data_IF_810999709131
#
_entry.id   IF_810999709131
#
_cell.length_a   1.000
_cell.length_b   1.000
_cell.length_c   1.000
_cell.angle_alpha   90.00
_cell.angle_beta   90.00
_cell.angle_gamma   90.00
#
_symmetry.space_group_name_H-M   'P 1'
#
loop_
_entity.id
_entity.type
_entity.pdbx_description
1 polymer ?
#
# COMPACT_ATOMS: atom_id res chain seq x y z
N UNK A 1 12.55 5.54 -41.32
CA UNK A 1 13.92 6.53 -41.04
C UNK A 1 14.01 8.21 -41.11
N UNK A 2 14.20 8.28 -39.79
CA UNK A 2 14.25 9.73 -39.68
C UNK A 2 16.19 10.34 -39.75
N UNK A 3 16.33 10.90 -40.81
CA UNK A 3 17.51 11.61 -40.97
C UNK A 3 17.49 13.23 -40.86
N UNK A 4 18.40 13.64 -39.76
CA UNK A 4 18.85 14.34 -39.37
C UNK A 4 20.04 14.96 -40.13
N UNK A 5 20.00 15.92 -41.11
CA UNK A 5 21.07 16.70 -41.79
C UNK A 5 21.38 17.96 -41.24
N UNK A 6 22.04 18.01 -40.68
CA UNK A 6 22.70 20.04 -40.21
C UNK A 6 23.90 19.57 -40.01
N UNK A 7 24.37 20.94 -40.68
CA UNK A 7 26.14 21.12 -40.19
C UNK A 7 26.32 21.81 -38.68
N UNK A 8 25.63 21.74 -38.11
CA UNK A 8 25.54 22.36 -36.75
C UNK A 8 23.90 21.94 -36.10
N UNK A 9 23.98 21.24 -34.93
CA UNK A 9 22.77 20.87 -34.31
C UNK A 9 22.96 21.14 -32.65
N UNK A 10 22.50 22.06 -32.07
CA UNK A 10 22.77 22.17 -30.57
C UNK A 10 21.39 22.35 -30.30
N UNK A 11 20.87 21.33 -28.75
CA UNK A 11 19.86 21.51 -28.04
C UNK A 11 20.48 21.76 -26.68
N UNK A 12 19.71 22.77 -26.08
CA UNK A 12 20.06 22.85 -24.56
C UNK A 12 18.69 22.29 -23.82
N UNK A 13 18.37 20.75 -24.13
CA UNK A 13 17.35 20.68 -22.60
C UNK A 13 17.62 19.77 -22.07
N UNK A 14 16.91 20.08 -20.83
CA UNK A 14 17.50 19.15 -19.90
C UNK A 14 16.78 17.69 -19.83
N UNK A 15 16.50 17.29 -20.91
CA UNK A 15 16.36 16.16 -21.49
C UNK A 15 16.34 15.84 -22.52
N UNK A 16 16.88 14.97 -23.80
CA UNK A 16 16.47 14.70 -25.11
C UNK A 16 16.50 13.36 -25.58
N UNK A 17 15.09 12.83 -26.11
CA UNK A 17 14.97 11.83 -26.24
C UNK A 17 14.82 11.82 -27.92
N UNK A 18 15.84 10.63 -28.62
CA UNK A 18 15.92 10.37 -30.01
C UNK A 18 15.23 8.78 -30.05
N UNK A 19 14.04 8.59 -30.47
CA UNK A 19 13.62 7.42 -29.94
C UNK A 19 13.18 6.86 -31.92
N UNK A 20 13.54 6.12 -32.35
CA UNK A 20 13.41 5.11 -33.67
C UNK A 20 12.81 3.68 -33.74
N UNK A 21 11.48 3.54 -34.18
CA UNK A 21 11.33 1.69 -34.09
C UNK A 21 12.45 0.79 -34.88
N UNK A 22 13.27 1.08 -36.11
CA UNK A 22 13.91 0.67 -36.82
C UNK A 22 15.69 1.02 -36.47
N UNK A 23 15.90 2.69 -37.27
CA UNK A 23 17.09 2.87 -37.00
C UNK A 23 17.53 4.55 -36.51
N UNK A 24 18.34 5.08 -36.01
CA UNK A 24 19.06 6.27 -35.39
C UNK A 24 20.36 6.21 -36.61
N UNK A 25 20.01 7.32 -37.24
CA UNK A 25 21.34 7.60 -37.97
C UNK A 25 21.74 9.24 -37.86
N UNK A 26 22.59 9.73 -36.79
CA UNK A 26 23.36 10.63 -37.19
C UNK A 26 24.95 11.01 -37.67
N UNK A 27 24.83 11.78 -38.49
CA UNK A 27 25.93 11.92 -39.44
C UNK A 27 26.17 13.62 -39.57
N UNK A 28 27.77 13.84 -39.21
CA UNK A 28 27.97 15.32 -39.42
C UNK A 28 29.60 14.86 -39.30
N UNK A 29 30.54 16.01 -40.12
CA UNK A 29 31.83 16.50 -39.80
C UNK A 29 32.48 15.78 -38.61
N UNK A 30 31.86 16.65 -37.28
CA UNK A 30 31.95 16.51 -36.43
C UNK A 30 30.89 16.04 -35.19
N UNK A 31 30.47 15.24 -34.92
CA UNK A 31 29.51 14.86 -33.61
C UNK A 31 29.79 14.79 -32.40
N UNK A 32 29.42 15.74 -31.62
CA UNK A 32 29.61 15.97 -29.76
C UNK A 32 28.54 15.08 -29.22
N UNK A 33 28.41 14.30 -28.54
CA UNK A 33 27.19 14.34 -27.69
C UNK A 33 27.44 14.10 -25.98
N UNK A 34 26.96 14.96 -25.55
CA UNK A 34 27.87 14.96 -24.04
C UNK A 34 26.28 14.37 -22.90
N UNK A 35 26.48 13.69 -22.00
CA UNK A 35 25.13 13.36 -20.75
C UNK A 35 25.93 13.38 -19.69
N UNK A 36 25.46 15.07 -18.54
CA UNK A 36 26.29 14.85 -17.59
C UNK A 36 26.00 13.50 -16.47
N UNK A 37 25.11 12.52 -16.61
CA UNK A 37 24.69 11.72 -15.66
C UNK A 37 24.71 10.23 -16.70
N UNK A 38 23.92 10.34 -17.48
CA UNK A 38 24.07 9.13 -18.26
C UNK A 38 23.24 10.02 -19.93
N UNK A 39 24.39 8.74 -21.06
CA UNK A 39 23.51 8.93 -22.16
C UNK A 39 23.20 7.60 -22.55
N UNK A 40 21.58 7.47 -23.16
CA UNK A 40 21.28 6.54 -23.66
C UNK A 40 21.41 6.79 -25.47
N UNK A 41 21.62 6.19 -25.95
CA UNK A 41 20.63 6.13 -27.41
C UNK A 41 20.56 4.81 -27.90
N UNK A 42 18.86 4.95 -27.98
CA UNK A 42 18.32 3.41 -28.25
C UNK A 42 17.50 3.23 -29.72
N UNK A 43 17.87 1.92 -30.32
CA UNK A 43 17.15 2.01 -31.13
C UNK A 43 16.48 0.29 -31.24
N UNK A 44 15.59 0.28 -31.70
CA UNK A 44 14.95 -1.15 -31.59
C UNK A 44 16.06 -2.09 -32.41
N UNK A 45 16.28 -1.78 -33.63
CA UNK A 45 16.91 -2.77 -34.57
C UNK A 45 18.94 -2.15 -34.67
N UNK A 46 18.98 -0.89 -34.68
CA UNK A 46 20.48 -0.68 -34.80
C UNK A 46 20.65 1.12 -34.81
N UNK A 47 21.57 1.26 -33.64
CA UNK A 47 21.94 2.39 -33.66
C UNK A 47 23.49 2.05 -34.40
N UNK A 48 23.37 3.64 -35.42
CA UNK A 48 24.82 3.64 -36.38
C UNK A 48 25.20 5.32 -35.90
N UNK A 49 26.29 5.29 -35.22
CA UNK A 49 27.40 6.81 -34.93
C UNK A 49 28.50 6.82 -35.85
N UNK A 50 28.44 7.57 -37.19
CA UNK A 50 29.32 7.28 -37.75
C UNK A 50 29.88 9.09 -37.92
N UNK A 51 31.37 9.12 -37.66
CA UNK A 51 31.68 10.48 -37.85
C UNK A 51 33.13 10.18 -39.22
N UNK A 52 33.66 11.46 -40.37
CA UNK A 52 34.82 11.26 -40.91
C UNK A 52 36.12 11.42 -39.98
N UNK A 53 36.02 11.46 -38.86
CA UNK A 53 37.26 11.64 -38.17
C UNK A 53 37.30 10.83 -36.85
N UNK A 54 37.12 11.07 -35.43
CA UNK A 54 37.61 10.26 -34.54
C UNK A 54 36.14 10.39 -33.67
N UNK A 55 35.63 9.31 -32.97
CA UNK A 55 34.47 9.25 -32.43
C UNK A 55 34.90 8.90 -30.79
N UNK A 56 34.96 10.25 -30.20
CA UNK A 56 35.18 10.26 -28.26
C UNK A 56 33.76 10.04 -27.55
N UNK A 57 34.04 8.50 -26.45
CA UNK A 57 32.82 8.47 -25.77
C UNK A 57 33.37 8.86 -24.16
N UNK A 58 33.03 9.99 -23.66
CA UNK A 58 33.44 10.40 -22.08
C UNK A 58 32.09 9.71 -21.36
N UNK A 59 32.57 8.89 -20.19
CA UNK A 59 31.90 8.97 -19.16
C UNK A 59 32.60 9.20 -17.75
N UNK A 60 32.54 9.51 -16.82
CA UNK A 60 32.87 9.00 -15.33
C UNK A 60 33.88 8.01 -15.45
N UNK A 61 33.65 6.97 -15.48
CA UNK A 61 34.69 5.78 -15.44
C UNK A 61 35.79 5.30 -16.79
N UNK A 62 35.91 6.52 -18.02
CA UNK A 62 36.70 6.49 -18.74
C UNK A 62 36.52 7.23 -19.63
N UNK A 63 37.19 7.14 -21.37
CA UNK A 63 36.97 7.31 -22.67
C UNK A 63 37.19 6.38 -23.28
N UNK A 64 36.66 5.96 -24.01
CA UNK A 64 36.86 5.56 -25.37
C UNK A 64 37.01 5.93 -26.35
N UNK A 65 37.87 5.46 -26.97
CA UNK A 65 37.97 6.25 -28.67
C UNK A 65 38.16 5.34 -30.15
N UNK A 66 37.44 5.56 -31.01
CA UNK A 66 37.17 4.46 -32.28
C UNK A 66 37.59 5.27 -33.48
N UNK A 67 38.10 5.06 -34.22
CA UNK A 67 38.98 5.20 -35.82
C UNK A 67 37.93 5.29 -36.73
N UNK A 68 36.66 4.83 -36.26
CA UNK A 68 36.23 3.81 -37.44
C UNK A 68 34.80 4.21 -37.04
N UNK A 69 33.72 3.70 -38.50
CA UNK A 69 32.39 3.96 -37.96
C UNK A 69 31.79 3.34 -36.68
N UNK A 70 31.16 3.56 -35.95
CA UNK A 70 31.10 2.43 -34.50
C UNK A 70 29.65 1.93 -34.78
N UNK A 71 29.08 1.09 -35.40
CA UNK A 71 27.81 0.13 -35.44
C UNK A 71 27.69 -0.72 -34.38
N UNK A 72 26.69 0.25 -33.27
CA UNK A 72 26.40 -0.89 -31.99
C UNK A 72 25.34 -1.66 -33.03
N UNK A 73 25.32 -2.73 -33.49
CA UNK A 73 24.25 -3.86 -34.03
C UNK A 73 23.85 -4.39 -32.10
N UNK A 74 22.91 -4.82 -31.91
CA UNK A 74 22.50 -5.19 -30.27
C UNK A 74 22.55 -6.41 -31.21
N UNK A 75 23.72 -7.44 -31.17
CA UNK A 75 24.30 -8.59 -31.24
C UNK A 75 24.48 -9.15 -29.68
N UNK A 76 24.03 -8.60 -28.87
CA UNK A 76 23.70 -9.28 -27.36
C UNK A 76 22.34 -9.66 -27.66
N UNK A 77 22.25 -11.23 -27.90
CA UNK A 77 21.00 -11.43 -27.13
C UNK A 77 21.21 -11.63 -25.60
N UNK A 78 20.76 -10.12 -25.28
CA UNK A 78 20.51 -10.11 -24.27
C UNK A 78 19.88 -11.41 -23.11
N UNK A 79 20.21 -12.27 -23.02
CA UNK A 79 19.92 -13.60 -22.30
C UNK A 79 18.44 -13.23 -21.58
N UNK A 80 17.52 -12.77 -22.12
CA UNK A 80 16.70 -12.70 -22.03
C UNK A 80 16.24 -13.38 -20.48
N UNK A 81 16.18 -12.52 -19.70
CA UNK A 81 15.67 -12.78 -17.74
C UNK A 81 14.70 -13.89 -18.21
N UNK A 82 15.24 -14.99 -17.39
CA UNK A 82 14.14 -15.92 -17.91
C UNK A 82 13.47 -16.21 -16.60
N UNK A 83 13.42 -15.83 -15.53
CA UNK A 83 11.87 -15.62 -14.99
C UNK A 83 11.86 -14.52 -13.83
N UNK A 84 11.07 -14.10 -13.51
CA UNK A 84 10.26 -13.18 -12.41
C UNK A 84 9.74 -13.83 -11.46
N UNK A 85 10.27 -13.44 -10.13
CA UNK A 85 9.89 -13.81 -8.97
C UNK A 85 9.18 -12.53 -8.15
N UNK A 86 8.15 -13.01 -7.96
CA UNK A 86 7.36 -11.97 -6.96
C UNK A 86 6.46 -12.01 -6.19
N UNK A 87 7.63 -11.35 -4.65
CA UNK A 87 7.09 -11.44 -3.41
C UNK A 87 5.58 -10.84 -3.57
N UNK A 88 4.17 -11.70 -2.54
CA UNK A 88 2.99 -11.46 -2.24
C UNK A 88 2.71 -11.44 -0.67
N UNK A 89 1.29 -11.27 -0.63
CA UNK A 89 1.00 -11.49 0.83
C UNK A 89 0.34 -13.72 0.88
N UNK A 90 0.86 -13.80 1.58
CA UNK A 90 0.06 -15.70 1.67
C UNK A 90 -1.38 -15.07 2.08
N UNK A 91 -1.60 -16.93 1.62
CA UNK A 91 -3.08 -16.74 1.44
C UNK A 91 -3.58 -16.87 2.30
N UNK A 92 -2.92 -16.28 3.46
CA UNK A 92 -3.93 -16.74 4.92
C UNK A 92 -2.69 -15.16 5.69
N UNK A 93 -3.13 -14.38 5.11
CA UNK A 93 -2.80 -12.71 5.42
C UNK A 93 -3.87 -12.38 6.66
N UNK A 94 -3.81 -12.01 7.29
CA UNK A 94 -4.62 -11.32 8.49
C UNK A 94 -4.05 -10.20 8.33
N UNK A 95 -3.71 -9.38 7.85
CA UNK A 95 -3.19 -8.17 8.38
C UNK A 95 -1.70 -8.18 9.60
N UNK A 96 -1.09 -8.80 9.72
CA UNK A 96 -0.32 -9.07 10.91
C UNK A 96 0.92 -8.05 10.84
N UNK A 97 1.45 -8.09 9.61
CA UNK A 97 2.74 -7.28 8.94
C UNK A 97 2.29 -6.76 7.67
N UNK A 98 2.79 -4.93 7.89
CA UNK A 98 2.57 -4.37 6.82
C UNK A 98 3.45 -5.03 5.11
N UNK A 99 2.27 -4.85 3.80
CA UNK A 99 2.65 -4.80 3.03
C UNK A 99 2.18 -4.41 1.31
N UNK A 100 2.86 -3.57 1.13
CA UNK A 100 2.32 -2.14 -0.09
C UNK A 100 3.33 -2.75 -0.98
N UNK A 101 2.55 -2.82 -2.14
CA UNK A 101 3.06 -3.25 -3.77
C UNK A 101 2.52 -2.44 -4.89
N UNK A 102 3.04 -2.46 -5.82
CA UNK A 102 2.71 -1.73 -7.38
C UNK A 102 3.02 -2.90 -8.26
N UNK A 103 1.71 -3.83 -8.45
CA UNK A 103 1.57 -4.41 -9.68
C UNK A 103 0.61 -4.53 -11.06
N UNK A 104 0.92 -4.27 -12.02
CA UNK A 104 -0.07 -4.25 -13.07
C UNK A 104 -0.32 -6.30 -13.45
N UNK A 105 -1.09 -6.35 -12.12
CA UNK A 105 -1.59 -8.20 -12.17
C UNK A 105 -2.28 -7.83 -13.72
N UNK A 106 -2.83 -9.86 -13.03
CA UNK A 106 -3.26 -10.29 -14.19
C UNK A 106 -5.22 -10.26 -13.87
N UNK A 107 -5.90 -10.18 -15.00
CA UNK A 107 -6.92 -9.39 -14.73
C UNK A 107 -7.87 -10.18 -13.28
N UNK A 108 -7.41 -11.62 -13.23
CA UNK A 108 -7.76 -13.02 -12.60
C UNK A 108 -7.78 -13.08 -11.16
N UNK A 109 -6.80 -12.13 -10.48
CA UNK A 109 -6.08 -12.72 -8.80
C UNK A 109 -6.63 -11.42 -8.27
N UNK A 110 -7.67 -10.80 -8.51
CA UNK A 110 -8.38 -9.78 -7.87
C UNK A 110 -9.38 -10.11 -6.47
N UNK A 111 -8.88 -10.92 -6.01
CA UNK A 111 -9.50 -11.78 -4.70
C UNK A 111 -8.63 -11.34 -3.74
N UNK A 112 -7.29 -11.31 -3.73
CA UNK A 112 -5.87 -11.06 -2.69
C UNK A 112 -5.16 -10.09 -3.05
N UNK A 113 -5.62 -9.02 -3.29
CA UNK A 113 -4.71 -7.17 -3.37
C UNK A 113 -3.86 -7.47 -4.36
N UNK A 114 -3.46 -8.30 -5.31
CA UNK A 114 -3.59 -7.63 -6.71
C UNK A 114 -4.61 -6.98 -7.31
N UNK A 115 -4.36 -6.00 -7.13
CA UNK A 115 -5.70 -4.77 -7.68
C UNK A 115 -5.51 -4.54 -9.18
N UNK A 116 -6.17 -4.40 -10.05
CA UNK A 116 -6.31 -3.58 -11.36
C UNK A 116 -5.82 -2.40 -10.80
N UNK A 117 -4.77 -1.68 -9.97
CA UNK A 117 -4.23 -0.68 -9.97
C UNK A 117 -4.92 1.05 -11.15
N UNK A 118 -4.39 0.33 -12.53
CA UNK A 118 -5.40 1.13 -13.30
C UNK A 118 -7.04 1.45 -12.77
N UNK A 119 -7.83 0.45 -12.60
CA UNK A 119 -9.16 0.80 -12.92
C UNK A 119 -9.37 1.20 -11.35
N UNK A 120 -8.62 1.29 -10.46
CA UNK A 120 -9.09 1.27 -8.94
C UNK A 120 -8.61 2.67 -8.30
N UNK A 121 -7.40 3.33 -8.98
CA UNK A 121 -6.90 4.18 -8.55
C UNK A 121 -7.54 5.80 -9.57
N UNK A 122 -7.90 6.52 -9.01
CA UNK A 122 -8.31 8.10 -9.62
C UNK A 122 -8.78 8.99 -8.86
N UNK A 123 -9.47 9.46 -9.31
CA UNK A 123 -10.57 10.89 -8.78
C UNK A 123 -12.12 10.84 -8.70
N UNK A 124 -12.66 11.47 -7.96
CA UNK A 124 -14.28 11.64 -7.96
C UNK A 124 -14.36 13.59 -8.88
N UNK A 125 -15.46 13.31 -9.43
CA UNK A 125 -15.31 14.99 -9.93
C UNK A 125 -17.01 15.38 -9.51
N UNK A 126 -17.51 16.36 -9.46
CA UNK A 126 -18.62 17.29 -9.91
C UNK A 126 -18.48 17.83 -10.90
N UNK A 127 -19.78 17.94 -11.49
CA UNK A 127 -19.97 19.04 -12.84
C UNK A 127 -20.61 20.49 -12.49
N UNK A 128 -19.73 21.35 -12.97
CA UNK A 128 -20.04 23.00 -12.85
C UNK A 128 -21.41 22.91 -13.31
N UNK A 129 -21.73 24.19 -13.53
CA UNK A 129 -22.83 24.33 -14.24
C UNK A 129 -23.21 24.42 -15.66
N UNK A 130 -21.64 24.80 -16.15
CA UNK A 130 -20.90 24.64 -17.66
C UNK A 130 -21.11 22.97 -18.02
N UNK A 131 -21.53 22.11 -17.04
CA UNK A 131 -21.29 20.82 -17.40
C UNK A 131 -19.39 20.21 -17.40
N UNK A 132 -18.50 21.29 -16.58
CA UNK A 132 -17.31 20.80 -16.73
C UNK A 132 -17.38 20.14 -15.49
N UNK A 133 -16.49 18.97 -15.55
CA UNK A 133 -15.77 18.08 -14.45
C UNK A 133 -14.75 19.21 -13.34
N UNK A 134 -15.57 19.34 -12.86
CA UNK A 134 -14.74 19.97 -11.15
C UNK A 134 -14.27 18.71 -9.81
N UNK A 135 -13.16 18.92 -9.79
CA UNK A 135 -12.69 17.89 -8.05
C UNK A 135 -13.57 18.36 -7.20
N UNK A 136 -14.13 16.80 -6.63
CA UNK A 136 -14.81 17.08 -5.36
C UNK A 136 -14.26 17.86 -4.40
N UNK A 137 -15.01 18.94 -3.76
CA UNK A 137 -14.30 19.52 -2.20
C UNK A 137 -14.39 18.74 -1.14
N UNK A 138 -15.79 17.96 -1.04
CA UNK A 138 -16.02 17.81 0.41
C UNK A 138 -15.68 15.92 0.59
N UNK A 139 -15.01 15.69 1.53
CA UNK A 139 -14.45 13.96 1.34
C UNK A 139 -15.45 13.18 1.24
N UNK A 140 -17.14 13.77 2.31
CA UNK A 140 -17.97 12.68 2.42
C UNK A 140 -19.11 12.74 0.93
N UNK A 141 -18.77 13.36 0.11
CA UNK A 141 -19.14 13.79 -1.42
C UNK A 141 -18.48 12.76 -2.36
N UNK A 142 -17.04 12.22 -1.89
CA UNK A 142 -16.54 11.41 -3.04
C UNK A 142 -16.84 10.37 -3.07
N UNK A 143 -17.77 9.21 -2.61
CA UNK A 143 -18.41 8.15 -2.80
C UNK A 143 -19.96 8.63 -3.75
N UNK A 144 -20.21 9.76 -3.42
CA UNK A 144 -21.47 10.20 -4.03
C UNK A 144 -21.68 10.69 -5.81
N UNK A 145 -20.22 10.95 -5.87
CA UNK A 145 -20.15 11.16 -7.74
C UNK A 145 -18.97 10.24 -8.14
N UNK A 146 -19.41 10.12 -9.59
CA UNK A 146 -18.77 8.88 -10.47
C UNK A 146 -17.25 8.98 -9.95
N UNK A 147 -16.67 8.36 -9.95
CA UNK A 147 -15.12 7.73 -9.87
C UNK A 147 -14.56 7.67 -11.53
N UNK A 148 -13.30 8.49 -11.67
CA UNK A 148 -12.82 8.86 -12.95
C UNK A 148 -11.06 8.29 -12.72
N UNK A 149 -10.77 7.24 -13.75
CA UNK A 149 -9.45 6.92 -13.48
C UNK A 149 -8.54 7.95 -13.78
N UNK A 150 -7.31 8.22 -13.42
CA UNK A 150 -6.59 9.62 -13.60
C UNK A 150 -5.61 8.62 -13.88
N UNK A 151 -4.31 8.78 -14.86
CA UNK A 151 -3.06 8.53 -15.08
C UNK A 151 -1.94 9.26 -13.97
N UNK A 152 -2.27 10.41 -13.99
CA UNK A 152 -1.70 11.17 -12.65
C UNK A 152 -2.02 10.62 -11.55
N UNK A 153 -2.70 9.98 -10.79
CA UNK A 153 -2.89 9.39 -10.03
C UNK A 153 -2.23 8.17 -9.94
N UNK A 154 -2.54 7.21 -10.54
CA UNK A 154 -1.45 5.80 -11.23
C UNK A 154 -0.24 6.21 -11.26
N UNK A 155 0.50 7.05 -11.48
CA UNK A 155 1.51 7.78 -11.79
C UNK A 155 2.37 7.98 -10.08
N UNK A 156 1.47 8.58 -9.83
CA UNK A 156 1.88 9.10 -8.24
C UNK A 156 1.94 7.98 -7.68
N UNK A 157 1.29 6.97 -7.30
CA UNK A 157 1.52 5.33 -6.61
C UNK A 157 2.80 4.75 -7.41
N UNK A 158 2.74 4.75 -8.37
CA UNK A 158 4.16 3.73 -9.57
C UNK A 158 5.21 4.91 -8.62
N UNK A 159 5.49 6.39 -9.01
CA UNK A 159 6.42 6.77 -8.61
C UNK A 159 6.89 6.38 -8.03
N UNK A 160 6.27 6.66 -6.63
CA UNK A 160 6.29 6.36 -4.88
C UNK A 160 7.38 4.85 -4.70
N UNK A 161 7.70 3.95 -5.29
CA UNK A 161 7.75 2.79 -5.72
C UNK A 161 9.59 2.58 -6.46
N UNK A 162 10.65 2.31 -5.42
CA UNK A 162 11.71 1.77 -6.36
C UNK A 162 11.87 0.73 -7.26
N UNK A 163 12.27 0.98 -8.52
CA UNK A 163 12.18 -0.14 -9.46
C UNK A 163 13.11 -0.70 -10.25
N UNK A 164 13.38 -1.47 -10.72
CA UNK A 164 13.89 -2.57 -11.77
C UNK A 164 14.07 -2.74 -13.35
N UNK A 165 14.41 -2.90 -13.98
CA UNK A 165 14.10 -3.02 -15.10
C UNK A 165 14.42 -4.73 -15.55
N UNK A 166 13.47 -5.51 -15.64
CA UNK A 166 13.60 -6.79 -16.18
C UNK A 166 13.46 -6.99 -17.52
N UNK A 167 14.61 -7.70 -18.04
CA UNK A 167 13.94 -8.35 -19.50
C UNK A 167 13.37 -9.39 -19.73
N UNK A 168 12.44 -8.79 -19.40
CA UNK A 168 11.79 -10.47 -19.41
C UNK A 168 10.74 -10.19 -20.41
N UNK A 169 10.59 -11.50 -21.25
CA UNK A 169 9.48 -11.39 -22.57
C UNK A 169 8.37 -11.69 -22.35
N UNK A 170 7.04 -11.40 -21.68
CA UNK A 170 5.94 -12.09 -21.72
C UNK A 170 5.58 -13.23 -23.01
N UNK A 171 5.60 -14.34 -23.01
CA UNK A 171 5.17 -15.18 -23.96
C UNK A 171 4.09 -15.01 -24.25
N UNK A 172 2.83 -14.08 -23.45
CA UNK A 172 1.55 -14.01 -24.22
C UNK A 172 1.26 -12.38 -24.26
N UNK A 173 1.50 -11.98 -25.20
CA UNK A 173 1.18 -10.30 -25.60
C UNK A 173 -0.70 -10.15 -25.06
N UNK A 174 -0.35 -9.62 -23.99
CA UNK A 174 -2.02 -8.78 -23.52
C UNK A 174 -2.43 -8.12 -24.68
N UNK A 175 -3.75 -7.95 -24.96
CA UNK A 175 -4.22 -7.49 -25.87
C UNK A 175 -4.27 -5.63 -25.57
N UNK A 176 -3.45 -4.88 -26.25
CA UNK A 176 -3.53 -3.24 -25.70
C UNK A 176 -1.72 -3.03 -25.32
N UNK A 177 -0.83 -4.24 -24.86
CA UNK A 177 0.72 -3.60 -24.41
C UNK A 177 1.26 -3.99 -25.63
N UNK A 178 2.29 -3.21 -26.37
CA UNK A 178 3.15 -3.61 -27.11
C UNK A 178 4.41 -4.63 -27.01
N UNK A 179 4.82 -5.56 -27.20
CA UNK A 179 5.37 -6.76 -27.07
C UNK A 179 6.66 -6.54 -26.73
N UNK A 180 7.21 -5.04 -26.47
CA UNK A 180 8.53 -4.87 -26.50
C UNK A 180 9.08 -3.38 -25.71
N UNK A 181 8.55 -3.21 -24.69
CA UNK A 181 8.80 -2.72 -23.18
C UNK A 181 8.85 -3.74 -22.97
N UNK A 182 10.33 -3.46 -21.38
CA UNK A 182 11.56 -3.76 -20.95
C UNK A 182 10.13 -4.03 -19.82
N UNK A 183 9.90 -5.33 -18.83
CA UNK A 183 9.21 -5.12 -17.92
C UNK A 183 9.71 -4.30 -16.57
N UNK A 184 9.09 -3.90 -16.10
CA UNK A 184 9.43 -2.71 -15.01
C UNK A 184 8.80 -3.58 -13.73
N UNK A 185 9.94 -3.74 -12.92
CA UNK A 185 9.68 -4.69 -11.40
C UNK A 185 9.57 -3.22 -10.90
N UNK A 186 8.58 -3.08 -10.06
CA UNK A 186 8.57 -2.44 -9.04
C UNK A 186 8.70 -2.83 -7.51
N UNK A 187 9.63 -2.69 -6.62
CA UNK A 187 10.06 -3.50 -5.77
C UNK A 187 9.13 -2.73 -4.46
N UNK A 188 8.25 -4.19 -4.35
CA UNK A 188 7.30 -4.06 -3.12
C UNK A 188 8.13 -3.22 -1.78
N UNK A 189 7.42 -3.51 -0.31
CA UNK A 189 7.71 -3.13 1.00
C UNK A 189 7.00 -3.29 1.85
N UNK A 190 7.46 -3.95 3.29
CA UNK A 190 6.75 -4.74 4.04
C UNK A 190 7.64 -3.71 5.43
N UNK A 191 7.10 -4.45 6.26
CA UNK A 191 7.41 -3.91 7.71
C UNK A 191 6.64 -5.18 8.53
N UNK A 192 7.37 -5.72 9.53
CA UNK A 192 7.25 -6.76 10.47
C UNK A 192 7.41 -5.99 11.85
N UNK A 193 7.30 -6.49 12.89
CA UNK A 193 7.71 -6.48 14.18
C UNK A 193 9.30 -7.38 14.62
N UNK A 194 10.22 -6.52 15.25
CA UNK A 194 10.81 -7.48 15.75
C UNK A 194 9.98 -8.83 16.86
N UNK A 195 11.01 -10.01 16.69
CA UNK A 195 10.28 -11.35 17.16
C UNK A 195 9.56 -11.94 17.04
N UNK A 196 9.19 -11.88 15.72
CA UNK A 196 8.07 -12.50 14.81
C UNK A 196 8.07 -12.80 13.65
N UNK A 197 7.18 -14.13 13.24
CA UNK A 197 7.26 -14.87 12.14
C UNK A 197 6.37 -14.53 10.75
N UNK A 198 6.80 -14.57 9.48
CA UNK A 198 5.54 -13.92 8.77
C UNK A 198 5.44 -14.75 7.50
N UNK A 199 4.39 -15.13 7.15
CA UNK A 199 4.38 -16.04 5.44
C UNK A 199 4.22 -14.54 4.36
N UNK A 200 4.88 -15.47 3.52
CA UNK A 200 4.86 -14.79 1.90
C UNK A 200 4.86 -15.98 1.28
N UNK A 201 3.98 -15.68 0.08
CA UNK A 201 4.14 -15.85 -0.95
C UNK A 201 5.47 -15.71 -2.43
N UNK A 202 6.33 -16.22 -2.53
CA UNK A 202 6.94 -16.26 -3.85
C UNK A 202 6.61 -16.31 -4.92
N UNK A 203 6.16 -16.11 -6.06
CA UNK A 203 5.32 -16.60 -7.22
C UNK A 203 6.22 -16.14 -8.25
N UNK A 204 6.80 -17.83 -9.16
CA UNK A 204 7.82 -17.84 -10.51
C UNK A 204 6.72 -17.57 -11.57
N UNK A 205 7.34 -16.78 -12.29
CA UNK A 205 6.79 -16.79 -14.11
C UNK A 205 8.13 -17.12 -14.73
N UNK A 206 7.65 -18.33 -15.20
CA UNK A 206 8.90 -18.43 -16.62
C UNK A 206 8.63 -17.96 -17.74
N UNK A 207 9.52 -17.29 -18.61
CA UNK A 207 9.57 -17.04 -20.18
C UNK A 207 9.05 -18.40 -21.26
N UNK A 208 10.30 -19.27 -21.23
CA UNK A 208 10.13 -20.58 -21.62
C UNK A 208 11.16 -21.29 -21.13
N UNK A 209 10.29 -22.82 -21.24
CA UNK A 209 11.68 -23.83 -20.57
C UNK A 209 12.56 -24.19 -21.15
N UNK A 210 12.91 -23.39 -22.57
CA UNK A 210 14.32 -23.54 -22.81
C UNK A 210 15.30 -22.87 -22.36
N UNK A 211 14.99 -21.68 -21.61
CA UNK A 211 15.43 -20.80 -20.79
C UNK A 211 15.36 -20.49 -19.69
N UNK A 212 15.08 -21.26 -19.05
CA UNK A 212 14.65 -21.16 -17.43
C UNK A 212 15.86 -21.59 -16.86
N UNK A 213 16.31 -20.66 -15.66
CA UNK A 213 17.55 -20.59 -14.92
C UNK A 213 17.89 -22.33 -14.32
N UNK A 214 19.07 -22.24 -13.67
CA UNK A 214 19.35 -23.62 -13.56
C UNK A 214 18.81 -23.28 -12.04
N UNK A 215 19.38 -22.39 -11.41
CA UNK A 215 19.30 -22.03 -9.81
C UNK A 215 18.07 -20.84 -9.91
N UNK A 216 17.43 -20.55 -8.71
CA UNK A 216 17.27 -19.36 -8.04
C UNK A 216 17.35 -19.20 -6.82
N UNK A 217 18.13 -18.45 -6.19
CA UNK A 217 18.69 -18.77 -5.02
C UNK A 217 17.93 -17.06 -4.48
N UNK A 218 17.16 -17.15 -2.78
CA UNK A 218 17.28 -16.31 -1.99
C UNK A 218 18.14 -15.75 -1.18
N UNK A 219 18.58 -14.47 -1.34
CA UNK A 219 19.36 -13.75 0.12
C UNK A 219 19.09 -12.69 0.12
N UNK A 220 19.04 -12.51 1.55
CA UNK A 220 19.32 -11.12 2.08
C UNK A 220 20.43 -10.42 1.95
N UNK A 221 21.04 -9.05 1.49
CA UNK A 221 21.90 -7.89 1.72
C UNK A 221 22.73 -8.29 2.96
N UNK A 222 21.89 -8.25 3.98
CA UNK A 222 22.63 -8.26 5.25
C UNK A 222 21.62 -9.79 6.23
N UNK A 223 21.74 -10.43 6.76
CA UNK A 223 20.84 -11.60 7.10
C UNK A 223 20.57 -11.31 8.58
N UNK A 224 21.27 -10.24 9.11
CA UNK A 224 21.16 -9.76 10.31
C UNK A 224 19.65 -10.37 11.19
N UNK A 225 19.71 -11.18 12.00
CA UNK A 225 18.33 -10.67 12.71
C UNK A 225 17.34 -11.25 11.78
N UNK A 226 17.46 -11.99 10.18
CA UNK A 226 16.27 -12.61 9.73
C UNK A 226 16.64 -13.75 9.31
N UNK A 227 16.04 -14.28 8.81
CA UNK A 227 16.02 -16.24 8.68
C UNK A 227 14.48 -16.24 7.62
N UNK A 228 15.41 -17.43 6.31
CA UNK A 228 14.59 -17.66 5.93
C UNK A 228 14.02 -19.18 5.23
N UNK A 229 13.01 -19.68 5.77
CA UNK A 229 12.63 -21.21 5.58
C UNK A 229 13.33 -21.71 4.57
N UNK A 230 13.70 -21.03 3.37
CA UNK A 230 14.14 -21.39 2.01
C UNK A 230 14.98 -20.79 1.36
N UNK A 231 16.08 -21.18 1.23
CA UNK A 231 17.15 -20.13 0.19
C UNK A 231 17.27 -20.33 -0.92
N UNK A 232 16.62 -21.27 -1.55
CA UNK A 232 16.42 -21.56 -3.08
C UNK A 232 15.07 -21.81 -3.20
N UNK A 233 14.44 -21.13 -4.51
CA UNK A 233 13.24 -21.64 -5.20
C UNK A 233 13.29 -22.91 -6.08
N UNK A 234 12.00 -23.59 -6.18
CA UNK A 234 12.17 -24.50 -7.65
C UNK A 234 11.93 -24.03 -8.56
N UNK A 235 12.85 -24.52 -9.95
CA UNK A 235 12.78 -23.96 -11.45
C UNK A 235 11.77 -23.98 -12.15
N UNK A 236 10.35 -23.86 -11.75
CA UNK A 236 9.32 -24.21 -12.30
C UNK A 236 8.04 -22.82 -12.09
N UNK A 237 7.44 -22.43 -12.58
CA UNK A 237 6.56 -21.59 -12.81
C UNK A 237 5.47 -22.20 -11.47
N UNK A 238 4.68 -20.93 -10.98
CA UNK A 238 3.86 -21.22 -9.27
C UNK A 238 4.19 -20.78 -8.51
N UNK A 239 3.82 -21.17 -7.34
CA UNK A 239 3.55 -20.41 -5.84
C UNK A 239 4.48 -21.09 -4.87
N UNK A 240 5.10 -20.52 -4.35
CA UNK A 240 6.17 -21.08 -2.88
C UNK A 240 5.55 -20.22 -1.44
N UNK A 241 5.06 -20.63 -0.88
CA UNK A 241 5.27 -20.15 0.37
C UNK A 241 6.83 -20.15 1.21
N UNK A 242 7.10 -19.01 1.08
CA UNK A 242 7.96 -18.74 2.18
C UNK A 242 7.72 -17.72 3.58
N UNK A 243 8.90 -18.87 4.80
CA UNK A 243 8.53 -17.97 6.00
C UNK A 243 9.69 -16.66 6.44
N UNK A 244 9.61 -16.13 6.78
CA UNK A 244 10.30 -15.02 7.11
C UNK A 244 10.49 -14.93 8.90
N UNK A 245 11.47 -15.02 9.69
CA UNK A 245 11.65 -14.81 10.89
C UNK A 245 12.30 -13.44 11.00
N UNK A 246 11.80 -12.62 11.67
CA UNK A 246 12.75 -11.66 12.39
C UNK A 246 13.10 -12.29 13.94
N UNK A 247 14.40 -12.07 14.06
CA UNK A 247 14.70 -12.53 15.45
C UNK A 247 15.49 -10.87 16.28
N UNK A 248 15.21 -10.19 16.13
CA UNK A 248 15.38 -8.99 16.48
C UNK A 248 15.08 -7.52 15.78
N UNK A 249 15.65 -6.64 16.55
CA UNK A 249 15.55 -5.42 15.93
C UNK A 249 16.42 -5.31 14.18
N UNK A 250 15.60 -4.73 13.21
CA UNK A 250 16.49 -3.84 12.26
C UNK A 250 16.68 -2.29 12.61
N UNK A 251 17.92 -2.32 12.66
CA UNK A 251 18.36 -0.54 12.20
C UNK A 251 18.26 0.46 10.80
N UNK A 252 17.94 -0.76 9.85
CA UNK A 252 17.97 -0.23 8.55
C UNK A 252 17.36 -0.81 7.76
N UNK A 253 16.99 -0.72 6.90
CA UNK A 253 16.33 -1.48 5.16
C UNK A 253 17.35 -2.42 5.25
N UNK A 254 16.35 -3.85 5.37
CA UNK A 254 16.74 -5.11 4.61
C UNK A 254 16.15 -5.22 3.40
N UNK A 255 17.35 -5.58 2.06
CA UNK A 255 16.89 -5.92 0.98
C UNK A 255 16.67 -8.29 0.91
N UNK A 256 15.31 -8.29 0.40
CA UNK A 256 15.49 -10.03 -0.33
C UNK A 256 15.73 -9.48 -1.41
N UNK A 257 16.37 -10.64 -2.05
CA UNK A 257 16.88 -10.61 -3.84
C UNK A 257 16.37 -12.15 -3.95
N UNK A 258 15.75 -12.49 -5.33
CA UNK A 258 15.87 -13.76 -5.50
C UNK A 258 17.05 -13.70 -7.24
N UNK A 259 17.88 -14.21 -7.26
CA UNK A 259 18.71 -14.21 -8.05
C UNK A 259 19.14 -15.31 -8.39
N UNK A 260 19.32 -15.64 -9.94
CA UNK A 260 19.53 -16.74 -10.85
C UNK A 260 21.00 -17.15 -10.56
N UNK A 261 20.60 -18.55 -10.81
CA UNK A 261 22.44 -19.04 -11.34
C UNK A 261 23.26 -17.91 -12.28
N UNK A 262 22.94 -17.04 -13.25
CA UNK A 262 23.50 -16.24 -14.31
C UNK A 262 24.29 -15.47 -13.49
N UNK A 263 23.79 -14.88 -12.16
CA UNK A 263 23.76 -13.49 -11.24
C UNK A 263 22.61 -12.67 -11.29
N UNK A 264 21.91 -12.74 -12.30
CA UNK A 264 20.49 -11.88 -12.45
C UNK A 264 19.34 -11.72 -11.56
N UNK A 265 19.23 -10.66 -11.29
CA UNK A 265 18.12 -10.05 -10.07
C UNK A 265 16.45 -10.20 -11.27
N UNK A 266 15.92 -11.30 -10.63
CA UNK A 266 14.59 -11.63 -10.80
C UNK A 266 13.42 -11.58 -9.90
N UNK A 267 13.72 -10.93 -8.68
CA UNK A 267 12.96 -10.53 -7.49
C UNK A 267 13.20 -9.87 -6.83
N UNK A 268 13.00 -8.23 -6.05
CA UNK A 268 13.20 -8.08 -4.69
C UNK A 268 12.27 -7.45 -3.98
N UNK A 269 12.33 -7.32 -2.73
CA UNK A 269 11.83 -7.22 -1.65
C UNK A 269 12.40 -6.20 -0.68
N UNK A 270 12.02 -5.04 -0.33
CA UNK A 270 12.35 -4.50 0.70
C UNK A 270 11.70 -4.58 2.05
N UNK A 271 12.60 -4.73 3.01
CA UNK A 271 12.05 -5.03 4.57
C UNK A 271 12.25 -3.82 5.27
N UNK A 272 11.43 -2.67 6.03
CA UNK A 272 11.72 -1.43 6.37
C UNK A 272 12.44 -1.45 7.93
N UNK A 273 13.05 -1.19 8.41
CA UNK A 273 13.58 -0.71 9.42
C UNK A 273 12.55 -0.98 10.70
N UNK A 274 12.61 -1.71 11.59
CA UNK A 274 11.64 -2.03 12.90
C UNK A 274 12.45 -1.72 14.05
N UNK A 275 13.59 -1.28 14.35
CA UNK A 275 13.96 -0.72 15.61
C UNK A 275 13.15 -0.33 16.34
N UNK A 276 13.48 0.05 17.77
CA UNK A 276 12.76 1.01 18.66
C UNK A 276 12.53 2.56 18.46
N UNK A 277 13.48 2.95 17.53
CA UNK A 277 13.67 4.62 17.18
C UNK A 277 12.55 4.54 16.04
N UNK A 278 12.42 3.30 15.38
CA UNK A 278 11.30 3.12 14.64
C UNK A 278 9.77 3.08 14.74
N UNK A 279 9.68 2.13 15.94
CA UNK A 279 8.28 2.10 16.73
C UNK A 279 7.76 3.21 17.27
N UNK A 280 6.30 3.07 17.04
CA UNK A 280 5.28 3.99 18.26
C UNK A 280 4.70 3.23 18.64
N UNK A 281 5.07 3.61 20.34
CA UNK A 281 4.13 2.94 21.42
C UNK A 281 3.07 3.77 21.77
N UNK A 282 1.75 3.05 21.54
CA UNK A 282 0.89 3.56 22.16
C UNK A 282 0.28 3.04 23.48
N UNK A 283 -0.59 3.61 24.81
CA UNK A 283 -2.11 2.78 25.13
C UNK A 283 -2.98 2.61 24.80
N UNK A 284 -3.67 1.71 25.07
CA UNK A 284 -4.75 1.16 24.74
C UNK A 284 -5.86 0.70 25.69
N UNK A 285 -7.16 1.57 26.05
CA UNK A 285 -8.11 0.69 27.16
C UNK A 285 -9.54 0.59 26.61
N UNK A 286 -10.16 -0.31 26.26
CA UNK A 286 -11.46 -0.95 26.27
C UNK A 286 -12.50 -0.88 27.73
N UNK A 287 -13.57 -0.25 27.25
CA UNK A 287 -14.25 0.30 28.26
C UNK A 287 -15.42 -0.52 28.38
N UNK A 288 -15.68 -1.40 28.48
CA UNK A 288 -17.61 -1.81 29.05
C UNK A 288 -18.40 -1.39 29.49
N UNK A 289 -18.93 -0.94 28.96
CA UNK A 289 -20.51 0.22 29.47
C UNK A 289 -21.24 -0.26 29.92
N UNK A 290 -22.10 -0.45 31.50
CA UNK A 290 -22.80 -0.79 31.76
C UNK A 290 -24.05 -0.17 31.75
N UNK A 291 -25.03 0.04 30.90
CA UNK A 291 -26.42 0.58 30.78
C UNK A 291 -27.50 0.07 31.43
N UNK A 292 -28.67 1.10 31.05
CA UNK A 292 -29.82 0.90 31.71
C UNK A 292 -31.06 1.52 30.79
N UNK A 293 -31.62 1.61 29.85
CA UNK A 293 -32.49 2.32 29.23
C UNK A 293 -33.66 1.92 30.00
N UNK A 294 -34.75 3.01 30.10
CA UNK A 294 -35.70 2.89 31.05
C UNK A 294 -36.59 2.21 30.46
N UNK A 295 -37.53 1.06 31.41
CA UNK A 295 -37.92 0.01 31.00
C UNK A 295 -37.44 -0.96 30.44
N UNK A 296 -36.27 -1.20 30.18
CA UNK A 296 -35.58 -2.05 29.77
C UNK A 296 -34.66 -2.69 30.62
N UNK A 297 -34.36 -4.08 30.47
CA UNK A 297 -32.72 -5.10 31.17
C UNK A 297 -31.60 -4.26 30.84
N UNK A 298 -30.82 -4.37 31.97
CA UNK A 298 -29.42 -3.77 32.17
C UNK A 298 -28.70 -4.35 30.90
N UNK A 299 -27.53 -3.92 30.25
CA UNK A 299 -26.79 -4.64 29.36
C UNK A 299 -25.71 -3.94 29.47
N UNK A 300 -24.73 -4.61 29.37
CA UNK A 300 -22.57 -4.70 29.23
C UNK A 300 -22.39 -4.92 27.76
N UNK A 301 -21.57 -3.62 27.33
CA UNK A 301 -20.84 -3.60 25.98
C UNK A 301 -20.00 -4.79 26.13
N UNK A 302 -19.93 -5.85 24.95
CA UNK A 302 -19.08 -6.68 24.45
C UNK A 302 -18.31 -6.44 23.80
N UNK A 303 -17.10 -6.96 24.09
CA UNK A 303 -15.29 -6.71 23.13
C UNK A 303 -15.35 -8.24 22.47
N UNK A 304 -15.54 -7.98 20.84
CA UNK A 304 -15.37 -8.95 19.93
C UNK A 304 -13.71 -9.47 19.85
N UNK A 305 -12.93 -10.37 20.28
CA UNK A 305 -11.53 -11.12 20.55
C UNK A 305 -10.83 -10.80 19.12
N UNK A 306 -12.20 -10.62 18.11
CA UNK A 306 -11.49 -11.06 16.66
C UNK A 306 -10.99 -9.50 16.27
N UNK A 307 -11.21 -8.54 16.97
CA UNK A 307 -11.53 -7.14 16.83
C UNK A 307 -10.01 -6.66 17.63
N UNK A 308 -10.21 -7.11 18.60
CA UNK A 308 -8.44 -6.69 19.03
C UNK A 308 -7.98 -7.69 18.44
N UNK A 309 -7.75 -8.32 17.92
CA UNK A 309 -6.85 -9.03 17.06
C UNK A 309 -6.28 -8.43 15.76
N UNK A 310 -7.51 -8.41 14.97
CA UNK A 310 -7.64 -7.04 13.87
C UNK A 310 -6.68 -5.86 14.13
N UNK A 311 -7.26 -5.35 15.06
CA UNK A 311 -6.62 -3.99 15.51
C UNK A 311 -5.13 -4.06 15.55
N UNK A 312 -4.98 -5.46 16.40
CA UNK A 312 -3.29 -5.42 16.91
C UNK A 312 -2.56 -5.47 15.65
N UNK A 313 -2.93 -5.99 14.62
CA UNK A 313 -2.39 -6.64 13.22
C UNK A 313 -2.58 -5.26 12.45
N UNK A 314 -3.64 -4.43 12.36
CA UNK A 314 -3.55 -3.50 11.45
C UNK A 314 -2.12 -2.40 12.08
N UNK A 315 -2.17 -2.37 13.80
CA UNK A 315 -1.24 -1.13 13.95
C UNK A 315 0.26 -1.86 13.69
N UNK A 316 0.49 -3.05 13.82
CA UNK A 316 1.82 -3.85 13.21
C UNK A 316 1.86 -3.29 12.43
N UNK A 317 1.40 -3.38 10.89
CA UNK A 317 1.78 -2.90 9.96
C UNK A 317 2.37 -1.84 9.81
N UNK A 318 2.09 -0.39 10.62
CA UNK A 318 2.63 1.07 10.59
C UNK A 318 3.77 0.89 12.19
N UNK A 319 4.24 -0.53 11.95
CA UNK A 319 5.15 -0.71 13.42
C UNK A 319 4.89 0.29 14.70
N UNK A 320 3.32 0.24 15.26
CA UNK A 320 2.53 0.87 16.27
C UNK A 320 2.22 -0.25 17.24
N UNK A 321 3.24 -0.07 18.32
CA UNK A 321 3.20 -1.10 19.57
C UNK A 321 1.97 -0.75 20.49
N UNK A 322 1.33 -1.72 20.96
CA UNK A 322 0.56 -1.56 22.20
C UNK A 322 0.86 -1.69 23.24
N UNK A 323 1.62 -0.82 24.22
CA UNK A 323 2.36 -0.82 25.34
C UNK A 323 1.32 -1.70 26.44
N UNK A 324 2.05 -2.76 26.94
CA UNK A 324 1.16 -3.94 28.06
C UNK A 324 0.00 -4.18 27.64
N UNK A 325 -0.41 -4.74 26.21
CA UNK A 325 -1.05 -4.57 25.74
C UNK A 325 -2.86 -4.11 25.81
N UNK A 326 -3.92 -4.43 25.62
CA UNK A 326 -5.09 -3.74 25.57
C UNK A 326 -5.37 -3.76 27.00
N UNK A 327 -5.69 -3.10 27.87
CA UNK A 327 -6.52 -3.13 28.96
C UNK A 327 -8.07 -3.00 28.62
N UNK A 328 -9.24 -3.99 29.50
CA UNK A 328 -10.29 -3.65 29.73
C UNK A 328 -10.43 -4.00 31.34
N UNK A 329 -11.32 -2.81 31.76
CA UNK A 329 -12.07 -2.20 32.31
C UNK A 329 -13.70 -1.82 32.01
N UNK A 330 -14.68 -1.65 32.99
CA UNK A 330 -16.19 -1.51 33.41
C UNK A 330 -16.30 -0.20 33.74
N UNK A 331 -17.09 0.34 33.24
CA UNK A 331 -17.67 1.86 33.96
C UNK A 331 -19.98 1.24 33.73
N UNK A 332 -20.10 1.92 34.82
CA UNK A 332 -21.76 2.24 35.00
C UNK A 332 -22.11 3.41 34.71
N UNK A 333 -22.89 2.91 33.75
CA UNK A 333 -23.76 4.13 33.43
C UNK A 333 -25.68 3.71 33.61
N UNK A 334 -25.89 2.87 34.34
CA UNK A 334 -27.22 2.52 34.94
C UNK A 334 -28.27 3.53 35.56
N UNK A 335 -27.55 4.69 35.55
CA UNK A 335 -28.54 5.92 36.76
C UNK A 335 -29.72 6.45 35.56
N UNK A 336 -30.93 6.97 35.93
CA UNK A 336 -32.11 7.47 35.34
C UNK A 336 -31.63 8.79 34.39
N UNK A 337 -30.92 9.36 34.54
CA UNK A 337 -30.60 10.47 34.20
C UNK A 337 -29.35 9.99 32.81
N UNK A 338 -29.00 8.75 32.56
CA UNK A 338 -28.39 8.04 31.06
C UNK A 338 -29.34 7.99 30.25
N UNK A 339 -30.73 7.02 30.70
CA UNK A 339 -31.74 6.77 30.28
C UNK A 339 -32.73 8.12 29.94
N UNK A 340 -32.99 9.29 30.77
CA UNK A 340 -33.31 10.24 30.20
C UNK A 340 -32.70 11.37 28.93
N UNK A 341 -31.26 10.86 28.86
CA UNK A 341 -30.52 11.83 27.83
C UNK A 341 -30.41 11.22 26.68
N UNK A 342 -30.32 10.10 26.43
CA UNK A 342 -29.87 9.36 25.92
C UNK A 342 -30.67 7.90 24.88
N UNK A 343 -32.15 7.95 25.51
CA UNK A 343 -32.82 6.87 24.76
C UNK A 343 -33.17 7.28 23.89
N UNK A 344 -33.29 6.67 23.07
CA UNK A 344 -34.19 6.88 21.66
C UNK A 344 -34.70 5.79 21.38
N UNK A 345 -36.14 5.83 20.64
CA UNK A 345 -37.05 4.92 20.34
C UNK A 345 -38.04 5.38 18.59
N UNK A 346 -37.08 3.22 18.46
CA UNK A 346 -37.44 3.44 16.69
C UNK A 346 -37.71 2.02 16.08
N UNK A 347 -39.16 2.53 16.47
CA UNK A 347 -40.44 1.67 16.07
C UNK A 347 -40.90 1.28 17.27
N UNK A 348 -40.48 0.16 17.67
CA UNK A 348 -40.51 -0.87 19.00
C UNK A 348 -39.80 -1.04 19.81
N UNK A 349 -38.56 -0.65 19.29
CA UNK A 349 -37.09 -0.80 19.86
C UNK A 349 -36.63 0.30 20.24
N UNK A 350 -36.21 0.07 21.72
CA UNK A 350 -35.43 0.94 22.03
C UNK A 350 -33.75 0.80 22.19
N UNK A 351 -33.01 2.24 21.67
CA UNK A 351 -31.80 2.57 21.95
C UNK A 351 -31.11 3.69 22.41
N UNK A 352 -29.74 3.80 21.44
CA UNK A 352 -28.78 5.06 22.00
C UNK A 352 -29.32 5.94 21.00
N UNK A 353 -29.59 7.10 21.00
CA UNK A 353 -29.75 8.61 20.37
C UNK A 353 -28.76 9.26 19.75
N UNK A 354 -28.12 8.76 18.41
CA UNK A 354 -27.27 9.29 17.12
C UNK A 354 -26.60 10.69 17.61
N UNK A 355 -27.81 11.25 17.50
CA UNK A 355 -28.09 12.94 17.45
C UNK A 355 -27.11 13.68 18.64
N UNK A 356 -27.38 12.59 19.44
CA UNK A 356 -26.46 12.91 20.48
C UNK A 356 -24.90 12.58 20.87
N UNK A 357 -24.69 12.11 19.83
CA UNK A 357 -22.84 11.39 19.76
C UNK A 357 -22.17 11.92 20.80
N UNK A 358 -22.08 13.39 20.76
CA UNK A 358 -20.52 14.35 21.32
C UNK A 358 -20.94 14.53 22.63
N UNK A 359 -22.79 14.57 23.02
CA UNK A 359 -22.99 14.37 24.89
C UNK A 359 -22.58 13.10 25.47
N UNK A 360 -23.09 11.98 24.58
CA UNK A 360 -22.63 10.91 25.02
C UNK A 360 -21.31 10.42 25.41
N UNK A 361 -20.19 11.00 24.80
CA UNK A 361 -19.24 10.82 24.74
C UNK A 361 -18.68 11.80 25.83
N UNK A 362 -18.75 13.01 26.09
CA UNK A 362 -18.57 13.98 27.14
C UNK A 362 -18.86 13.12 28.78
N UNK A 363 -20.39 12.12 28.69
CA UNK A 363 -21.09 11.57 29.84
C UNK A 363 -19.67 11.08 30.17
N UNK A 364 -19.72 9.65 29.37
CA UNK A 364 -18.62 8.03 29.72
C UNK A 364 -17.20 8.71 29.68
N UNK A 365 -16.38 9.72 29.53
CA UNK A 365 -15.24 10.07 29.52
C UNK A 365 -15.27 10.66 31.44
N UNK A 366 -17.05 11.74 31.39
CA UNK A 366 -16.61 12.05 32.83
C UNK A 366 -16.71 10.88 34.23
N UNK A 367 -17.91 10.12 34.03
CA UNK A 367 -17.85 8.53 33.98
C UNK A 367 -16.47 7.74 34.15
N UNK A 368 -15.84 7.92 33.14
CA UNK A 368 -14.32 7.03 33.28
C UNK A 368 -13.62 7.96 34.43
N UNK A 369 -13.67 9.22 34.00
CA UNK A 369 -12.91 9.73 35.73
C UNK A 369 -13.27 9.84 36.65
N UNK A 370 -14.47 9.62 36.89
CA UNK A 370 -15.42 9.64 38.27
C UNK A 370 -14.97 7.88 38.99
N UNK A 371 -14.52 7.14 37.69
CA UNK A 371 -14.19 6.29 38.47
C UNK A 371 -12.73 5.37 38.64
N UNK A 372 -11.97 6.01 37.89
CA UNK A 372 -10.81 5.60 37.40
C UNK A 372 -9.47 7.19 37.97
N UNK A 373 -10.07 8.20 38.25
CA UNK A 373 -9.23 9.23 38.16
C UNK A 373 -8.61 9.45 36.66
N UNK A 374 -7.17 9.74 36.80
CA UNK A 374 -6.54 10.04 35.91
C UNK A 374 -5.16 8.84 35.18
N UNK A 375 -5.83 8.08 35.67
CA UNK A 375 -5.44 6.29 35.07
C UNK A 375 -5.11 6.28 33.82
N UNK A 376 -6.41 6.84 32.81
CA UNK A 376 -6.09 6.21 31.40
C UNK A 376 -6.01 7.50 30.55
N UNK A 377 -5.81 9.05 31.61
CA UNK A 377 -5.55 10.28 30.58
C UNK A 377 -5.09 9.91 29.37
N UNK A 378 -3.79 9.27 29.32
CA UNK A 378 -3.27 9.03 27.83
C UNK A 378 -3.38 7.81 27.02
N UNK A 379 -4.54 7.54 27.65
CA UNK A 379 -4.77 6.03 26.53
C UNK A 379 -5.71 6.39 25.72
N UNK A 380 -5.86 5.99 24.31
CA UNK A 380 -6.63 5.59 23.23
C UNK A 380 -7.78 4.95 23.99
N UNK A 381 -9.11 5.33 24.28
CA UNK A 381 -10.15 4.83 25.06
C UNK A 381 -11.25 4.43 24.05
N UNK A 382 -11.73 2.60 23.98
CA UNK A 382 -12.81 2.75 23.06
C UNK A 382 -13.66 2.33 23.94
N UNK A 383 -15.20 2.76 23.94
CA UNK A 383 -16.36 2.61 24.73
C UNK A 383 -17.12 1.76 24.11
N UNK A 384 -17.65 0.05 24.65
CA UNK A 384 -18.37 -0.85 24.03
C UNK A 384 -20.00 -0.53 24.89
N UNK A 385 -21.15 -0.38 23.62
CA UNK A 385 -22.20 -0.60 24.79
C UNK A 385 -22.71 -1.61 23.99
N UNK A 386 -23.57 -2.28 25.14
CA UNK A 386 -24.34 -3.38 24.95
C UNK A 386 -25.93 -3.03 24.38
N UNK A 387 -26.17 -1.72 24.13
CA UNK A 387 -27.45 -0.80 23.20
C UNK A 387 -27.05 -0.83 21.65
N UNK A 388 -28.60 -1.00 21.06
CA UNK A 388 -27.93 -0.78 19.73
C UNK A 388 -28.00 1.32 19.62
N UNK A 389 -27.27 1.52 18.40
CA UNK A 389 -27.61 3.13 18.32
C UNK A 389 -27.93 3.37 16.91
N UNK A 390 -29.28 4.32 17.13
CA UNK A 390 -30.44 4.94 15.91
C UNK A 390 -29.68 6.10 15.64
N UNK A 391 -29.95 6.42 14.33
CA UNK A 391 -30.19 7.61 13.08
C UNK A 391 -31.27 7.43 12.73
N UNK A 392 -31.75 8.58 11.81
CA UNK A 392 -32.91 8.60 11.34
C UNK A 392 -32.73 7.95 10.00
N UNK A 393 -31.60 7.60 9.68
CA UNK A 393 -31.19 6.70 8.43
C UNK A 393 -31.41 5.19 8.45
N UNK A 394 -30.85 4.66 10.17
CA UNK A 394 -30.58 3.57 9.95
C UNK A 394 -30.18 3.11 11.68
N UNK A 395 -29.06 2.38 11.22
CA UNK A 395 -28.68 2.04 12.85
C UNK A 395 -26.54 2.37 12.29
N UNK A 396 -26.00 3.07 13.77
CA UNK A 396 -24.65 3.09 13.88
C UNK A 396 -24.12 1.88 14.66
N UNK A 397 -23.11 1.56 14.35
CA UNK A 397 -22.55 0.56 14.96
C UNK A 397 -21.02 1.12 15.39
N UNK A 398 -20.54 2.29 15.37
CA UNK A 398 -19.51 3.00 16.00
C UNK A 398 -19.31 4.47 15.04
N UNK A 399 -18.33 4.71 16.10
CA UNK A 399 -17.88 6.25 15.14
C UNK A 399 -16.61 6.52 16.26
N UNK A 400 -15.45 7.18 15.38
CA UNK A 400 -14.58 7.99 16.32
C UNK A 400 -14.42 9.41 15.16
N UNK A 401 -14.01 10.88 16.33
CA UNK A 401 -13.58 11.71 15.21
C UNK A 401 -12.40 11.68 14.98
N UNK A 402 -12.32 12.17 13.83
CA UNK A 402 -10.99 11.93 13.49
C UNK A 402 -9.75 13.08 14.72
N UNK A 403 -8.52 12.97 14.31
CA UNK A 403 -7.82 13.37 15.18
C UNK A 403 -7.86 13.66 16.97
N UNK A 404 -8.74 12.38 17.12
CA UNK A 404 -9.27 12.40 18.74
C UNK A 404 -8.85 10.93 19.38
N UNK A 405 -9.00 10.72 20.73
CA UNK A 405 -8.24 9.46 21.46
C UNK A 405 -9.05 8.75 21.96
N UNK A 406 -10.28 8.48 21.46
CA UNK A 406 -11.24 7.62 21.88
C UNK A 406 -12.20 7.28 20.54
N UNK A 407 -12.79 6.18 20.63
CA UNK A 407 -14.39 5.51 19.93
C UNK A 407 -15.20 4.70 20.83
N UNK A 408 -16.71 5.29 20.01
CA UNK A 408 -17.67 4.54 20.71
C UNK A 408 -18.36 3.52 20.11
N UNK A 409 -18.83 2.53 20.16
CA UNK A 409 -19.15 0.98 19.68
C UNK A 409 -20.43 0.36 20.37
N UNK A 410 -21.35 0.00 19.48
CA UNK A 410 -22.94 -0.53 19.55
C UNK A 410 -22.96 -1.57 19.30
N UNK A 411 -23.98 -2.33 19.98
CA UNK A 411 -24.26 -3.68 19.65
C UNK A 411 -24.68 -3.78 18.26
N UNK A 412 -24.15 -4.98 17.32
CA UNK A 412 -23.98 -5.23 15.94
C UNK A 412 -22.62 -4.44 15.25
N UNK A 413 -21.57 -4.18 15.82
CA UNK A 413 -20.42 -3.78 15.31
C UNK A 413 -19.71 -5.46 15.04
N UNK A 414 -18.88 -5.15 13.95
CA UNK A 414 -17.95 -6.59 13.31
C UNK A 414 -16.42 -6.24 13.88
N UNK A 415 -16.11 -7.24 13.90
CA UNK A 415 -14.03 -6.94 13.95
C UNK A 415 -13.37 -6.07 13.81
N UNK A 416 -14.09 -5.83 12.06
CA UNK A 416 -13.54 -4.02 11.33
C UNK A 416 -14.01 -2.99 11.43
N UNK A 417 -14.76 -3.12 12.46
CA UNK A 417 -15.28 -1.97 12.96
C UNK A 417 -14.29 -0.95 13.60
N UNK A 418 -14.02 -1.98 15.21
CA UNK A 418 -12.96 -1.51 15.73
C UNK A 418 -11.84 -0.95 15.26
N UNK A 419 -10.62 -1.00 14.22
CA UNK A 419 -9.99 -0.91 13.73
C UNK A 419 -9.87 0.29 13.00
N UNK A 420 -11.06 0.50 12.25
CA UNK A 420 -11.79 1.24 10.95
C UNK A 420 -11.71 2.75 11.78
N UNK A 421 -12.86 2.83 12.96
CA UNK A 421 -13.00 3.63 13.62
C UNK A 421 -12.00 4.36 14.46
N UNK A 422 -11.12 3.24 15.05
CA UNK A 422 -9.41 3.82 15.99
C UNK A 422 -8.91 4.71 14.84
N UNK A 423 -8.71 4.31 13.74
CA UNK A 423 -7.73 4.91 12.76
C UNK A 423 -8.11 6.15 12.18
N UNK A 424 -9.59 6.49 12.63
CA UNK A 424 -9.91 7.36 12.34
C UNK A 424 -9.52 8.56 13.41
N UNK A 425 -9.83 7.79 14.44
CA UNK A 425 -9.08 8.56 15.93
C UNK A 425 -7.85 8.71 15.79
N UNK A 426 -7.06 8.20 15.06
CA UNK A 426 -5.31 7.95 15.24
C UNK A 426 -5.16 9.09 13.71
N UNK A 427 -6.55 9.66 13.08
CA UNK A 427 -6.12 10.63 12.22
C UNK A 427 -5.78 9.66 10.25
N UNK A 428 -6.42 8.93 10.39
CA UNK A 428 -6.43 8.28 9.08
C UNK A 428 -7.66 8.54 8.43
N UNK A 429 -8.05 9.65 7.02
CA UNK A 429 -9.03 9.16 6.21
C UNK A 429 -9.30 8.02 5.47
N UNK A 430 -10.54 8.08 5.18
CA UNK A 430 -10.62 6.86 3.90
C UNK A 430 -10.01 6.52 2.98
N UNK A 431 -9.94 5.39 2.25
CA UNK A 431 -8.76 4.99 1.19
C UNK A 431 -9.14 5.76 -0.33
N UNK A 432 -11.08 6.02 -0.06
CA UNK A 432 -11.61 6.68 -1.46
C UNK A 432 -11.43 8.13 -1.22
N UNK A 433 -11.44 8.41 -0.14
CA UNK A 433 -11.38 9.81 -0.26
C UNK A 433 -10.26 10.79 -0.85
N UNK A 434 -10.78 11.86 -1.56
CA UNK A 434 -9.82 12.28 -2.42
C UNK A 434 -9.00 13.50 -1.52
N UNK A 435 -9.28 14.34 -0.33
CA UNK A 435 -8.52 15.29 0.50
C UNK A 435 -7.54 14.46 1.32
N UNK A 436 -6.62 14.86 1.33
CA UNK A 436 -5.84 13.86 2.59
C UNK A 436 -5.03 12.90 2.66
N UNK A 437 -4.95 12.44 1.00
CA UNK A 437 -4.72 11.08 0.61
C UNK A 437 -3.95 10.94 -0.65
N UNK A 438 -2.47 10.98 -1.09
CA UNK A 438 -1.90 10.98 -1.71
C UNK A 438 -2.08 10.72 -3.35
N UNK A 439 -3.38 9.54 -2.93
CA UNK A 439 -3.87 8.91 -4.26
C UNK A 439 -5.33 8.77 -4.01
N UNK A 440 -6.73 8.72 -4.45
CA UNK A 440 -7.59 8.05 -3.82
C UNK A 440 -8.14 6.60 -4.48
N UNK A 441 -8.37 5.58 -3.95
CA UNK A 441 -8.73 4.38 -4.57
C UNK A 441 -10.23 4.38 -4.90
N UNK A 442 -10.75 3.69 -5.87
CA UNK A 442 -12.69 3.63 -5.98
C UNK A 442 -12.73 2.88 -4.93
N UNK A 443 -14.42 3.71 -4.42
CA UNK A 443 -15.74 2.95 -3.51
C UNK A 443 -15.23 1.28 -3.64
N UNK A 444 -15.61 0.81 -2.38
CA UNK A 444 -15.74 -0.64 -2.25
C UNK A 444 -14.62 -1.94 -3.16
N UNK A 445 -13.54 -1.14 -3.31
CA UNK A 445 -12.71 -2.15 -4.19
C UNK A 445 -11.25 -2.49 -3.59
N UNK A 446 -11.21 -2.19 -2.58
CA UNK A 446 -10.03 -2.70 -1.81
C UNK A 446 -10.19 -3.62 -0.41
N UNK A 447 -9.20 -4.13 -0.33
CA UNK A 447 -8.91 -4.72 1.59
C UNK A 447 -8.64 -3.74 2.31
N UNK A 448 -8.31 -2.58 2.20
CA UNK A 448 -7.56 -1.55 3.15
C UNK A 448 -8.85 -1.35 4.11
N UNK A 449 -8.27 -0.90 5.20
CA UNK A 449 -9.67 -1.02 6.30
C UNK A 449 -10.10 0.12 6.88
N UNK A 450 -9.44 0.85 5.89
CA UNK A 450 -10.28 2.52 5.75
C UNK A 450 -11.08 2.26 4.59
N UNK A 451 -11.42 1.08 3.80
CA UNK A 451 -12.55 1.16 2.40
C UNK A 451 -14.18 0.36 3.37
N UNK A 452 -14.79 0.59 2.32
CA UNK A 452 -16.46 -0.04 3.30
C UNK A 452 -16.88 -0.82 2.24
N UNK A 453 -15.25 -2.15 1.19
CA UNK A 453 -15.97 -3.19 0.62
C UNK A 453 -16.32 -3.92 0.94
N UNK A 454 -17.01 -4.22 2.47
CA UNK A 454 -17.63 -5.28 3.07
C UNK A 454 -19.05 -5.16 3.02
N UNK A 455 -19.89 -4.21 2.39
CA UNK A 455 -21.11 -3.58 1.33
C UNK A 455 -21.51 -4.25 0.61
N UNK A 456 -20.16 -5.29 -0.24
CA UNK A 456 -20.69 -5.19 -1.38
C UNK A 456 -21.52 -6.92 -1.22
N UNK A 457 -21.85 -7.06 -2.19
CA UNK A 457 -23.11 -8.63 -2.49
C UNK A 457 -21.93 -9.57 -2.29
N UNK A 458 -20.45 -9.52 -2.54
CA UNK A 458 -19.22 -10.64 -2.45
C UNK A 458 -18.10 -9.80 -1.34
N UNK A 459 -18.21 -9.66 -0.33
CA UNK A 459 -17.75 -8.47 0.66
C UNK A 459 -16.26 -8.89 0.64
N UNK A 460 -15.25 -8.07 0.61
CA UNK A 460 -14.04 -8.12 0.81
C UNK A 460 -13.24 -7.62 2.68
N UNK A 461 -13.10 -9.22 2.62
CA UNK A 461 -12.57 -9.08 3.77
C UNK A 461 -11.65 -7.82 4.58
N UNK A 462 -11.58 -7.34 5.09
CA UNK A 462 -10.62 -5.88 5.30
C UNK A 462 -9.74 -5.80 6.05
N UNK A 463 -8.49 -6.00 5.68
CA UNK A 463 -7.08 -5.57 6.95
C UNK A 463 -6.05 -5.21 6.67
N UNK A 464 -5.91 -4.35 5.13
CA UNK A 464 -4.56 -3.82 4.89
C UNK A 464 -4.43 -2.36 5.36
N UNK A 465 -3.13 -1.85 5.34
CA UNK A 465 -2.71 -0.68 4.79
C UNK A 465 -1.94 -0.21 4.28
N UNK A 466 -2.01 1.05 3.60
CA UNK A 466 -0.80 1.09 2.50
C UNK A 466 0.19 1.81 3.08
N UNK A 467 1.36 2.05 2.50
CA UNK A 467 2.35 2.61 2.89
C UNK A 467 2.50 3.90 3.12
N UNK A 468 1.58 4.92 2.57
CA UNK A 468 1.31 6.28 3.02
C UNK A 468 0.48 5.97 4.58
N UNK A 469 -0.17 5.31 4.92
CA UNK A 469 -0.85 5.35 5.81
C UNK A 469 0.05 4.78 7.02
N UNK A 470 1.15 3.79 7.00
CA UNK A 470 1.71 3.78 8.11
C UNK A 470 2.10 4.89 8.31
N UNK A 471 2.98 6.04 7.19
CA UNK A 471 3.34 7.10 7.52
C UNK A 471 2.74 8.29 8.40
N UNK A 472 1.60 7.96 8.15
CA UNK A 472 0.19 9.44 9.08
C UNK A 472 0.08 8.41 10.38
N UNK A 473 -0.15 6.95 10.60
CA UNK A 473 0.11 6.66 11.94
C UNK A 473 1.45 6.58 13.05
N UNK A 474 2.73 6.61 12.25
CA UNK A 474 3.90 6.42 12.90
C UNK A 474 5.18 6.67 11.68
N UNK A 475 4.93 8.71 11.89
CA UNK A 475 6.00 8.91 11.34
C UNK A 475 7.56 8.83 11.24
N UNK A 476 7.96 7.79 12.00
CA UNK A 476 9.41 7.38 12.02
C UNK A 476 9.59 6.38 11.20
N UNK A 477 8.78 5.90 10.12
CA UNK A 477 8.84 5.09 9.02
C UNK A 477 8.69 5.44 8.02
N UNK A 478 8.92 6.48 7.38
CA UNK A 478 9.21 7.54 6.34
C UNK A 478 10.21 8.20 6.18
#
# INVERSE_FOLDING_TARGET
MQQLVADFFHTQAGKALLNSQKQIKIEAPETNVVGEQRLFIHSAEKAIVNSQGMIELRGEQGTSEFNQAFSYQKTVEEKAKRCVVYFKRSENYNGEYGFDWFHLGKQEDMSKGDYKFVDTIGHHYETDNDGKKVTCTDGNAAYKYPFEVLSTQIDKKRNSFEYFNIGFKLAKARIGVTPLEDFTYYIPRMTMMPDTEINLVAEIELDREENKPKEIKLQFDKADNLKLSHTTLPVRAGKVTLTISCTGELTEKRTLTAVTDDGDTVGTLFILPNSKEHQRDIKVVFVKVKTKLDGQKEKTGIVIPESITLFLNVLHQALVNVDEGVKEVEINCTEKEFAENFRYLKGIEYGIDESKAQLLQEYVMKKMVATFNTTYKCYYTVFFFGDKCFTDEGRLNGYAYQNSTYGVFFDGYNSATVPHEMLHAMGLPHSFDYQGVPFAYKYHTTDNIMDYSHHLPNPIERMSLFYWQWGILNNKIV
#
